data_IF_339196475069
#
_entry.id   IF_339196475069
#
_cell.length_a   1.000
_cell.length_b   1.000
_cell.length_c   1.000
_cell.angle_alpha   90.00
_cell.angle_beta   90.00
_cell.angle_gamma   90.00
#
_symmetry.space_group_name_H-M   'P 1'
#
loop_
_entity.id
_entity.type
_entity.pdbx_description
1 polymer ?
#
# COMPACT_ATOMS: atom_id res chain seq x y z
N UNK A 1 -4.95 -3.94 -4.44
CA UNK A 1 -4.78 -4.40 -2.69
C UNK A 1 -6.40 -3.99 -2.24
N UNK A 2 -7.11 -3.15 -1.96
CA UNK A 2 -8.86 -3.07 -1.27
C UNK A 2 -9.65 -3.64 -1.92
N UNK A 3 -9.70 -4.11 -3.45
CA UNK A 3 -11.12 -4.71 -3.75
C UNK A 3 -10.27 -5.86 -4.44
N UNK A 4 -9.35 -6.27 -4.74
CA UNK A 4 -8.93 -7.47 -5.03
C UNK A 4 -8.61 -8.62 -4.04
N UNK A 5 -8.11 -8.49 -2.90
CA UNK A 5 -7.72 -8.64 -1.76
C UNK A 5 -8.67 -8.49 -0.39
N UNK A 6 -9.11 -7.33 -0.11
CA UNK A 6 -9.91 -7.11 0.47
C UNK A 6 -11.27 -6.97 0.49
N UNK A 7 -12.08 -7.40 -0.76
CA UNK A 7 -13.32 -7.38 -1.36
C UNK A 7 -12.99 -9.10 -1.71
N UNK A 8 -12.32 -9.18 -2.09
CA UNK A 8 -12.36 -10.85 -3.13
C UNK A 8 -12.75 -10.43 -4.53
N UNK A 9 -12.50 -9.40 -4.90
CA UNK A 9 -13.08 -9.52 -6.36
C UNK A 9 -11.64 -10.16 -7.57
N UNK A 10 -12.54 -10.26 -8.47
CA UNK A 10 -11.03 -10.61 -9.45
C UNK A 10 -10.03 -9.82 -9.83
N UNK A 11 -9.10 -10.03 -9.19
CA UNK A 11 -7.70 -9.51 -9.86
C UNK A 11 -7.33 -9.31 -10.94
N UNK A 12 -7.42 -10.28 -11.95
CA UNK A 12 -7.28 -9.57 -13.40
C UNK A 12 -8.06 -8.96 -14.01
N UNK A 13 -9.45 -8.80 -13.60
CA UNK A 13 -10.37 -7.66 -14.20
C UNK A 13 -9.72 -6.41 -13.37
N UNK A 14 -9.55 -6.67 -12.07
CA UNK A 14 -9.37 -4.83 -11.77
C UNK A 14 -7.91 -4.75 -12.15
N UNK A 15 -7.29 -5.76 -12.69
CA UNK A 15 -5.73 -4.96 -13.63
C UNK A 15 -5.79 -4.57 -14.90
N UNK A 16 -6.91 -4.87 -15.89
CA UNK A 16 -7.61 -4.87 -17.15
C UNK A 16 -8.20 -3.34 -17.21
N UNK A 17 -9.02 -3.30 -15.78
CA UNK A 17 -9.88 -1.90 -15.94
C UNK A 17 -8.87 -0.41 -14.95
N UNK A 18 -7.65 -1.01 -15.09
CA UNK A 18 -6.47 -0.15 -14.19
C UNK A 18 -5.69 0.54 -15.22
N UNK A 19 -5.78 -1.05 -16.24
CA UNK A 19 -4.88 -0.47 -17.43
C UNK A 19 -5.45 0.37 -18.71
N UNK A 20 -6.59 0.13 -18.66
CA UNK A 20 -7.85 0.58 -19.41
C UNK A 20 -7.67 2.10 -19.10
N UNK A 21 -7.61 2.34 -17.93
CA UNK A 21 -8.07 3.55 -17.23
C UNK A 21 -7.07 4.76 -17.00
N UNK A 22 -5.30 3.70 -17.27
CA UNK A 22 -4.20 4.69 -17.04
C UNK A 22 -3.48 4.76 -18.53
N UNK A 23 -4.34 4.09 -19.56
CA UNK A 23 -3.85 4.06 -20.85
C UNK A 23 -2.51 3.18 -20.69
N UNK A 24 -2.15 2.30 -19.47
CA UNK A 24 -1.27 1.42 -19.29
C UNK A 24 0.16 2.38 -19.11
N UNK A 25 -0.32 3.46 -18.27
CA UNK A 25 1.01 4.13 -17.39
C UNK A 25 1.06 3.31 -16.50
N UNK A 26 1.95 3.20 -15.63
CA UNK A 26 2.51 2.63 -14.11
C UNK A 26 3.29 3.44 -13.39
N UNK A 27 3.69 3.44 -12.15
CA UNK A 27 4.56 4.39 -11.49
C UNK A 27 5.86 3.33 -11.45
N UNK A 28 6.85 4.88 -11.59
CA UNK A 28 8.07 4.30 -11.56
C UNK A 28 8.95 3.69 -10.13
N UNK A 29 8.38 4.18 -9.25
CA UNK A 29 8.18 3.78 -7.85
C UNK A 29 7.23 3.75 -7.08
N UNK A 30 7.02 3.02 -6.00
CA UNK A 30 5.62 2.92 -5.31
C UNK A 30 6.18 2.88 -4.00
N UNK A 31 5.85 3.95 -3.00
CA UNK A 31 6.44 3.53 -1.27
C UNK A 31 5.41 2.78 -0.74
N UNK A 32 5.21 1.74 -0.43
CA UNK A 32 4.88 1.03 0.44
C UNK A 32 5.04 1.37 1.84
N UNK A 33 4.02 1.65 2.62
CA UNK A 33 4.15 1.89 3.83
C UNK A 33 3.82 0.77 4.71
N UNK A 34 4.23 -0.26 5.26
CA UNK A 34 4.04 -1.21 6.03
C UNK A 34 3.83 -1.18 7.84
N UNK A 35 2.77 -1.27 8.24
CA UNK A 35 2.28 -0.92 9.36
C UNK A 35 1.42 -2.02 10.06
N UNK A 36 1.50 -2.13 11.19
CA UNK A 36 0.61 -3.48 11.70
C UNK A 36 -1.13 -2.64 11.53
N UNK A 37 -2.18 -3.20 11.51
CA UNK A 37 -3.31 -2.65 10.88
C UNK A 37 -3.84 -1.95 12.48
N UNK A 38 -3.54 -2.99 13.86
CA UNK A 38 -4.25 -2.32 14.81
C UNK A 38 -3.21 -0.89 15.11
N UNK A 39 -2.03 -0.96 14.72
CA UNK A 39 -1.72 0.42 14.79
C UNK A 39 -2.41 1.36 14.03
N UNK A 40 -2.22 1.01 12.58
CA UNK A 40 -2.41 2.13 11.82
C UNK A 40 -4.50 2.30 11.55
N UNK A 41 -5.23 1.76 12.19
CA UNK A 41 -6.56 2.21 12.94
C UNK A 41 -6.65 2.92 13.52
N UNK A 42 -5.69 3.08 14.98
CA UNK A 42 -5.69 3.44 16.07
C UNK A 42 -4.88 5.14 16.37
N UNK A 43 -4.02 5.20 14.41
CA UNK A 43 -3.42 6.20 14.52
C UNK A 43 -4.25 7.79 14.68
N UNK A 44 -5.12 7.51 14.25
CA UNK A 44 -6.38 8.98 13.89
C UNK A 44 -6.88 9.47 15.24
N UNK A 45 -6.84 10.59 15.33
CA UNK A 45 -8.01 11.13 16.15
C UNK A 45 -9.03 11.81 15.66
N UNK A 46 -9.21 11.59 13.94
CA UNK A 46 -10.99 11.76 13.60
C UNK A 46 -12.01 10.52 13.00
N UNK A 47 -13.54 11.04 13.15
CA UNK A 47 -14.00 10.10 12.70
C UNK A 47 -13.50 9.05 11.84
N UNK A 48 -13.95 7.99 11.62
CA UNK A 48 -13.49 6.68 10.49
C UNK A 48 -14.18 7.02 9.33
N UNK A 49 -13.43 6.78 8.42
CA UNK A 49 -14.42 6.61 6.66
C UNK A 49 -15.12 4.88 6.59
N UNK A 50 -16.06 4.85 5.67
CA UNK A 50 -16.00 3.85 5.47
C UNK A 50 -15.01 2.64 5.05
N UNK A 51 -14.20 3.35 4.77
CA UNK A 51 -13.42 1.84 4.48
C UNK A 51 -12.71 2.21 5.70
N UNK A 52 -12.92 2.64 6.85
CA UNK A 52 -12.05 2.82 8.09
C UNK A 52 -12.97 1.53 9.09
N UNK A 53 -14.27 2.14 8.59
CA UNK A 53 -14.87 1.15 9.80
C UNK A 53 -15.36 -0.19 9.01
N UNK A 54 -14.65 -0.75 8.00
CA UNK A 54 -14.58 -2.18 7.69
C UNK A 54 -13.65 -3.20 8.75
N UNK A 55 -14.09 -4.30 9.27
CA UNK A 55 -13.90 -5.29 9.73
C UNK A 55 -12.04 -5.54 9.96
N UNK A 56 -11.39 -5.76 10.65
CA UNK A 56 -9.81 -5.93 11.21
C UNK A 56 -9.04 -6.83 10.00
N UNK A 57 -9.80 -8.33 9.57
CA UNK A 57 -9.75 -9.17 8.72
C UNK A 57 -10.20 -8.28 7.24
N UNK A 58 -10.92 -7.59 7.16
CA UNK A 58 -10.51 -6.85 5.35
C UNK A 58 -9.15 -6.17 5.69
N UNK A 59 -9.01 -5.25 6.60
CA UNK A 59 -7.44 -4.68 6.81
C UNK A 59 -6.49 -5.46 6.96
N UNK A 60 -6.53 -6.69 7.49
CA UNK A 60 -5.38 -7.53 7.28
C UNK A 60 -4.87 -8.38 5.83
N UNK A 61 -6.08 -8.39 4.95
CA UNK A 61 -5.84 -8.93 3.74
C UNK A 61 -5.77 -7.85 2.61
N UNK A 62 -6.10 -6.28 3.21
CA UNK A 62 -5.58 -5.45 2.14
C UNK A 62 -4.36 -5.22 2.35
N UNK A 63 -3.20 -5.16 3.54
CA UNK A 63 -2.40 -5.47 4.06
C UNK A 63 -1.72 -6.25 3.12
N UNK A 64 -1.76 -7.55 3.54
CA UNK A 64 -1.50 -8.79 2.64
C UNK A 64 -1.63 -8.78 0.92
N UNK A 65 -2.32 -8.05 0.43
CA UNK A 65 -2.47 -7.53 -1.05
C UNK A 65 -1.26 -7.05 -1.30
N UNK A 66 -1.16 -5.80 -0.62
CA UNK A 66 0.54 -4.91 -0.75
C UNK A 66 1.15 -5.69 -0.49
N UNK A 67 1.70 -6.39 0.81
CA UNK A 67 2.49 -6.96 0.86
C UNK A 67 2.92 -8.19 -0.76
N UNK A 68 2.25 -8.67 -1.22
CA UNK A 68 1.99 -9.97 -2.27
C UNK A 68 2.54 -8.81 -2.90
N UNK A 69 1.50 -8.15 -3.85
CA UNK A 69 2.01 -6.70 -4.64
C UNK A 69 3.20 -6.62 -4.83
N UNK A 70 4.00 -6.00 -3.23
CA UNK A 70 5.86 -5.81 -3.37
C UNK A 70 6.66 -7.14 -3.96
N UNK A 71 6.01 -8.05 -3.47
CA UNK A 71 6.96 -9.53 -4.21
C UNK A 71 6.87 -9.67 -5.28
N UNK A 72 5.89 -9.40 -6.37
CA UNK A 72 5.34 -9.58 -7.73
C UNK A 72 6.18 -8.83 -7.97
N UNK A 73 6.12 -7.28 -7.42
CA UNK A 73 6.78 -6.21 -8.69
C UNK A 73 8.02 -5.29 -7.54
N UNK A 74 8.50 -5.77 -7.03
CA UNK A 74 9.83 -5.67 -6.46
C UNK A 74 10.78 -4.48 -6.66
N UNK A 75 10.63 -4.39 -8.16
CA UNK A 75 11.52 -2.97 -8.88
C UNK A 75 11.14 -1.95 -8.74
N UNK A 76 9.56 -1.71 -8.67
CA UNK A 76 9.14 -0.50 -8.82
C UNK A 76 8.42 -0.51 -7.08
N UNK A 77 8.09 -1.33 -6.40
CA UNK A 77 7.14 -1.21 -4.84
C UNK A 77 8.17 -1.82 -4.11
N UNK A 78 8.49 -0.81 -2.99
CA UNK A 78 9.42 -0.74 -2.02
C UNK A 78 8.83 -0.68 -0.63
N UNK A 79 9.11 -1.37 -0.18
CA UNK A 79 8.09 -1.64 1.48
C UNK A 79 9.09 -0.87 2.22
N UNK A 80 8.50 -0.19 2.90
CA UNK A 80 9.70 1.05 3.87
C UNK A 80 8.46 0.55 5.48
N UNK A 81 8.85 -0.48 6.46
CA UNK A 81 8.28 -0.42 7.48
C UNK A 81 8.33 1.23 8.59
N UNK A 82 7.29 1.33 9.03
CA UNK A 82 6.47 2.24 9.95
C UNK A 82 7.45 2.40 11.34
N UNK A 83 8.27 3.24 11.48
CA UNK A 83 9.16 3.76 12.91
C UNK A 83 8.31 3.90 14.10
N UNK A 84 8.13 4.11 14.74
CA UNK A 84 7.87 4.97 15.97
C UNK A 84 7.92 6.42 16.06
N UNK A 85 9.66 6.80 15.44
CA UNK A 85 9.81 7.67 15.16
C UNK A 85 9.69 8.17 13.87
N UNK A 86 8.83 9.59 13.69
CA UNK A 86 8.85 9.91 12.03
C UNK A 86 9.74 10.50 11.20
N UNK A 87 11.48 10.47 11.73
CA UNK A 87 12.20 10.90 11.36
C UNK A 87 12.89 9.69 10.34
N UNK A 88 12.88 8.56 11.30
CA UNK A 88 13.28 7.37 10.37
C UNK A 88 13.14 6.98 9.58
N UNK A 89 10.99 6.90 9.81
CA UNK A 89 10.44 6.49 8.34
C UNK A 89 10.92 7.42 7.23
N UNK A 90 11.03 8.31 7.50
CA UNK A 90 11.37 9.73 6.49
C UNK A 90 12.60 9.57 5.71
N UNK A 91 13.87 8.88 6.75
CA UNK A 91 15.38 8.82 6.33
C UNK A 91 15.09 7.40 5.32
N UNK A 92 14.36 6.93 6.07
CA UNK A 92 14.56 5.67 4.65
C UNK A 92 13.78 5.74 3.40
N UNK A 93 12.80 6.47 3.73
CA UNK A 93 12.04 7.15 2.03
C UNK A 93 12.93 7.74 1.39
N UNK A 94 13.23 8.76 1.50
CA UNK A 94 14.29 9.12 1.26
C UNK A 94 15.67 8.68 0.33
N UNK A 95 15.83 8.11 1.14
CA UNK A 95 17.25 6.75 0.91
C UNK A 95 16.65 5.88 -0.51
N UNK A 96 15.48 5.80 -0.28
CA UNK A 96 15.00 4.86 -1.56
C UNK A 96 14.56 5.92 -2.83
N UNK A 97 14.09 6.81 -2.50
CA UNK A 97 14.08 8.00 -3.74
C UNK A 97 15.45 8.32 -4.48
N UNK A 98 16.39 8.63 -3.48
CA UNK A 98 17.89 9.14 -4.00
C UNK A 98 18.30 8.06 -4.89
N UNK A 99 18.09 6.74 -5.27
CA UNK A 99 18.12 5.66 -5.90
C UNK A 99 17.40 5.90 -7.16
N UNK A 100 16.64 6.24 -7.21
CA UNK A 100 15.40 6.64 -8.53
C UNK A 100 15.31 7.93 -8.92
N UNK A 101 15.90 9.23 -8.36
CA UNK A 101 16.39 10.60 -8.95
C UNK A 101 18.16 10.06 -9.72
N UNK A 102 17.32 10.06 -10.95
CA UNK A 102 18.65 10.72 -11.63
C UNK A 102 19.66 12.40 -11.19
#
# INVERSE_FOLDING_TARGET
AYQGYGLGMDKTLIRSIGYFATGGIKPDLTIFLDLPVEKGLNARSRAKDRIEQRSIEYHKRVRNGYLMLAKIEPKRIKIVKVATEKNITQKDIRSIIKRYAI
#
